data_IF_841353766359
#
_entry.id   IF_841353766359
#
_cell.length_a   1.000
_cell.length_b   1.000
_cell.length_c   1.000
_cell.angle_alpha   90.00
_cell.angle_beta   90.00
_cell.angle_gamma   90.00
#
_symmetry.space_group_name_H-M   'P 1'
#
loop_
_entity.id
_entity.type
_entity.pdbx_description
1 polymer ?
#
# COMPACT_ATOMS: atom_id res chain seq x y z
N UNK A 1 14.80 8.27 -16.78
CA UNK A 1 14.75 7.34 -17.23
C UNK A 1 13.88 6.05 -18.15
N UNK A 2 14.01 5.34 -18.44
CA UNK A 2 13.90 4.47 -19.97
C UNK A 2 12.71 3.47 -19.17
N UNK A 3 11.06 3.87 -20.13
CA UNK A 3 10.44 2.42 -19.78
C UNK A 3 10.58 1.38 -20.78
N UNK A 4 11.14 0.22 -20.91
CA UNK A 4 10.99 -1.09 -21.43
C UNK A 4 9.78 -1.28 -21.26
N UNK A 5 8.94 -2.04 -22.56
CA UNK A 5 7.81 -2.43 -22.57
C UNK A 5 8.74 -3.86 -23.08
N UNK A 6 7.72 -5.37 -22.85
CA UNK A 6 8.08 -6.47 -23.07
C UNK A 6 6.94 -7.49 -23.56
N UNK A 7 7.17 -8.30 -24.46
CA UNK A 7 5.89 -9.01 -24.91
C UNK A 7 6.44 -10.54 -24.59
N UNK A 8 5.80 -11.54 -24.23
CA UNK A 8 6.86 -12.76 -24.11
C UNK A 8 8.88 -12.91 -23.79
N UNK A 9 8.94 -11.65 -22.66
CA UNK A 9 10.23 -11.84 -22.55
C UNK A 9 10.96 -10.69 -23.20
N UNK A 10 10.57 -10.68 -24.68
CA UNK A 10 11.19 -9.83 -25.61
C UNK A 10 10.89 -8.37 -25.37
N UNK A 11 12.06 -7.41 -25.49
CA UNK A 11 11.88 -5.54 -25.84
C UNK A 11 11.26 -5.50 -26.83
N UNK A 12 9.71 -5.08 -26.62
CA UNK A 12 9.44 -4.28 -27.72
C UNK A 12 9.09 -3.07 -27.94
N UNK A 13 9.52 -2.08 -26.93
CA UNK A 13 9.29 -0.87 -26.76
C UNK A 13 10.20 0.01 -26.12
N UNK A 14 11.21 0.44 -26.37
CA UNK A 14 11.59 1.76 -25.36
C UNK A 14 11.15 3.37 -25.59
N UNK A 15 10.59 3.64 -24.20
CA UNK A 15 10.20 5.06 -24.61
C UNK A 15 10.99 6.12 -23.48
N UNK A 16 11.34 7.20 -23.87
CA UNK A 16 12.20 8.33 -22.69
C UNK A 16 10.83 9.17 -21.55
N UNK A 17 10.97 8.96 -20.87
CA UNK A 17 10.19 8.96 -19.53
C UNK A 17 10.75 10.89 -19.57
N UNK A 18 10.29 11.91 -19.92
CA UNK A 18 10.00 13.36 -19.28
C UNK A 18 9.44 13.64 -18.19
N UNK A 19 9.93 13.86 -16.93
CA UNK A 19 9.33 14.48 -16.11
C UNK A 19 8.12 14.20 -15.39
N UNK A 20 7.36 13.31 -15.38
CA UNK A 20 6.21 12.79 -14.82
C UNK A 20 6.32 13.30 -12.99
N UNK A 21 4.67 13.77 -13.25
CA UNK A 21 4.49 14.40 -11.63
C UNK A 21 4.52 12.79 -11.05
N UNK A 22 5.26 12.58 -9.74
CA UNK A 22 5.50 12.07 -9.01
C UNK A 22 3.82 11.63 -8.15
N UNK A 23 3.51 10.46 -8.84
CA UNK A 23 1.62 10.08 -8.52
C UNK A 23 2.01 8.36 -7.69
N UNK A 24 0.95 8.44 -6.69
CA UNK A 24 1.42 7.64 -6.23
C UNK A 24 1.60 6.08 -7.06
N UNK A 25 2.17 5.37 -6.36
CA UNK A 25 2.56 4.21 -7.06
C UNK A 25 2.39 2.81 -6.19
N UNK A 26 0.85 2.40 -6.58
CA UNK A 26 0.04 2.15 -5.21
C UNK A 26 0.46 0.04 -6.08
N UNK A 27 0.85 -0.22 -7.17
CA UNK A 27 0.82 -1.40 -7.48
C UNK A 27 2.45 -1.89 -6.71
N UNK A 28 3.53 -1.18 -6.65
CA UNK A 28 4.37 -0.99 -6.06
C UNK A 28 4.81 -1.07 -4.35
N UNK A 29 3.68 -0.04 -4.01
CA UNK A 29 3.50 -0.36 -2.66
C UNK A 29 2.74 -0.88 -1.93
N UNK A 30 1.69 -1.89 -2.87
CA UNK A 30 0.73 -3.09 -2.66
C UNK A 30 1.92 -4.36 -2.68
N UNK A 31 2.77 -4.29 -3.55
CA UNK A 31 3.66 -5.61 -3.80
C UNK A 31 4.74 -5.41 -2.85
N UNK A 32 5.09 -4.15 -1.99
CA UNK A 32 6.42 -4.02 -1.12
C UNK A 32 5.30 -4.77 0.24
N UNK A 33 4.37 -4.24 0.60
CA UNK A 33 3.53 -4.63 1.36
C UNK A 33 3.22 -6.24 1.73
N UNK A 34 2.65 -6.84 0.61
CA UNK A 34 2.61 -8.23 0.42
C UNK A 34 4.29 -8.93 0.78
N UNK A 35 5.11 -8.16 1.27
CA UNK A 35 6.44 -9.24 0.51
C UNK A 35 7.19 -8.90 2.09
N UNK A 36 6.56 -7.55 2.96
CA UNK A 36 6.70 -7.34 3.95
C UNK A 36 6.58 -8.16 5.15
N UNK A 37 7.51 -8.43 5.85
CA UNK A 37 7.48 -9.06 7.36
C UNK A 37 6.17 -8.23 8.42
N UNK A 38 6.23 -7.30 8.42
CA UNK A 38 6.01 -6.64 9.30
C UNK A 38 4.32 -6.47 8.87
N UNK A 39 3.83 -6.43 7.54
CA UNK A 39 2.57 -6.85 6.91
C UNK A 39 1.59 -8.02 7.10
N UNK A 40 2.64 -8.98 6.88
CA UNK A 40 2.71 -10.11 7.38
C UNK A 40 2.36 -10.68 8.70
N UNK A 41 2.40 -9.74 9.67
CA UNK A 41 2.12 -9.74 10.68
C UNK A 41 1.11 -9.06 11.15
N UNK A 42 0.90 -7.90 10.54
CA UNK A 42 -0.58 -7.63 10.51
C UNK A 42 -1.57 -8.48 10.29
N UNK A 43 -1.47 -8.73 8.94
CA UNK A 43 -2.51 -9.98 8.55
C UNK A 43 -2.69 -10.88 9.22
N UNK A 44 -1.19 -11.55 10.10
CA UNK A 44 -1.84 -13.10 10.81
C UNK A 44 -2.35 -12.86 11.77
N UNK A 45 -2.01 -11.53 12.31
CA UNK A 45 -2.35 -12.02 13.78
C UNK A 45 -3.94 -10.36 13.94
N UNK A 46 -4.19 -10.17 12.92
CA UNK A 46 -5.70 -9.24 13.17
C UNK A 46 -6.59 -10.79 12.99
N UNK A 47 -7.71 -10.40 14.00
CA UNK A 47 -8.72 -10.96 14.53
C UNK A 47 -9.85 -10.78 13.50
N UNK A 48 -9.87 -10.10 12.85
CA UNK A 48 -11.42 -9.83 11.73
C UNK A 48 -10.79 -10.09 10.40
N UNK A 49 -11.36 -11.17 9.86
CA UNK A 49 -11.14 -12.13 8.51
C UNK A 49 -12.37 -11.15 7.49
N UNK A 50 -13.04 -10.24 8.29
CA UNK A 50 -13.53 -9.55 6.88
C UNK A 50 -12.99 -8.07 6.26
N UNK A 51 -12.47 -7.63 7.55
CA UNK A 51 -11.11 -6.64 7.48
C UNK A 51 -9.87 -7.34 6.68
N UNK A 52 -9.42 -8.13 6.47
CA UNK A 52 -8.19 -9.05 5.97
C UNK A 52 -8.74 -9.25 4.29
N UNK A 53 -10.55 -9.52 4.20
CA UNK A 53 -10.39 -9.82 2.20
C UNK A 53 -11.05 -8.51 2.34
N UNK A 54 -11.40 -7.24 3.03
CA UNK A 54 -12.04 -6.08 2.32
C UNK A 54 -10.44 -5.75 1.42
N UNK A 55 -9.35 -5.46 2.37
CA UNK A 55 -8.22 -5.10 2.42
C UNK A 55 -7.46 -5.48 1.16
N UNK A 56 -7.50 -6.89 0.70
CA UNK A 56 -7.20 -7.90 -0.23
C UNK A 56 -7.87 -7.17 -1.29
N UNK A 57 -9.24 -6.95 -1.56
CA UNK A 57 -10.26 -6.53 -2.47
C UNK A 57 -9.97 -5.25 -2.70
N UNK A 58 -9.45 -4.59 -1.76
CA UNK A 58 -9.07 -2.85 -2.12
C UNK A 58 -7.77 -2.93 -2.61
N UNK A 59 -7.50 -3.41 -2.51
CA UNK A 59 -5.87 -3.56 -2.96
C UNK A 59 -5.76 -3.48 -4.28
N UNK A 60 -6.05 -4.75 -5.02
CA UNK A 60 -6.55 -4.94 -6.37
C UNK A 60 -7.26 -3.36 -6.98
N UNK A 61 -8.35 -3.74 -6.59
CA UNK A 61 -9.31 -2.71 -7.05
C UNK A 61 -8.40 -1.33 -7.28
N UNK A 62 -7.59 -0.60 -6.13
CA UNK A 62 -6.97 0.84 -6.24
C UNK A 62 -6.00 0.83 -7.41
N UNK A 63 -5.11 -0.77 -7.56
CA UNK A 63 -4.77 -1.05 -8.80
C UNK A 63 -5.44 -0.87 -10.15
N UNK A 64 -6.51 -1.44 -10.11
CA UNK A 64 -7.29 -1.02 -11.86
C UNK A 64 -7.53 0.85 -11.93
N UNK A 65 -7.53 1.19 -11.06
CA UNK A 65 -7.85 2.30 -10.90
C UNK A 65 -7.11 3.33 -12.03
N UNK A 66 -7.66 4.16 -13.16
CA UNK A 66 -6.64 5.13 -13.55
C UNK A 66 -6.42 6.09 -12.77
N UNK A 67 -7.19 6.62 -12.03
CA UNK A 67 -7.42 7.95 -10.98
C UNK A 67 -7.88 7.39 -9.59
N UNK A 68 -7.07 7.58 -8.39
CA UNK A 68 -7.62 7.72 -6.76
C UNK A 68 -7.59 8.40 -6.31
N UNK A 69 -8.91 8.70 -6.14
CA UNK A 69 -9.71 9.77 -5.34
C UNK A 69 -9.76 10.02 -3.29
N UNK A 70 -9.40 11.09 -3.05
CA UNK A 70 -9.24 11.05 -1.67
C UNK A 70 -10.60 10.01 -1.07
N UNK A 71 -11.91 10.29 -1.99
CA UNK A 71 -12.88 8.53 -0.55
C UNK A 71 -12.13 7.44 -1.47
N UNK A 72 -11.08 7.02 -2.02
CA UNK A 72 -11.11 5.74 -2.09
C UNK A 72 -10.16 5.66 -1.12
N UNK A 73 -9.05 6.41 -1.03
CA UNK A 73 -8.11 6.36 0.44
C UNK A 73 -8.79 6.45 1.73
N UNK A 74 -10.05 6.97 1.44
CA UNK A 74 -10.73 6.98 2.89
C UNK A 74 -11.21 5.77 3.50
N UNK A 75 -11.72 4.96 2.50
CA UNK A 75 -12.13 3.80 2.10
C UNK A 75 -11.17 2.60 2.77
N UNK A 76 -9.75 2.83 2.18
CA UNK A 76 -8.64 2.29 2.51
C UNK A 76 -8.48 2.29 3.76
N UNK A 77 -8.63 3.74 4.45
CA UNK A 77 -7.90 3.83 5.92
C UNK A 77 -8.88 3.11 6.69
N UNK A 78 -10.49 3.18 6.31
CA UNK A 78 -10.94 2.75 7.24
C UNK A 78 -11.39 1.26 7.56
N UNK A 79 -10.43 0.55 6.35
CA UNK A 79 -10.51 -0.89 6.21
C UNK A 79 -9.38 -1.16 7.24
N UNK A 80 -8.26 -0.42 6.51
CA UNK A 80 -6.84 -0.60 7.58
C UNK A 80 -6.66 -0.25 8.98
N UNK A 81 -7.70 0.94 9.43
CA UNK A 81 -7.68 1.06 10.69
C UNK A 81 -8.78 -0.21 11.24
N UNK A 82 -9.66 -0.78 10.81
CA UNK A 82 -10.22 -1.67 11.73
C UNK A 82 -9.38 -3.19 11.66
N UNK A 83 -8.34 -3.13 10.50
CA UNK A 83 -7.53 -4.31 10.76
C UNK A 83 -6.60 -3.81 11.41
N UNK A 84 -5.96 -2.90 11.78
CA UNK A 84 -5.27 -2.72 12.91
C UNK A 84 -5.66 -2.90 14.00
N UNK A 85 -7.12 -2.35 14.64
CA UNK A 85 -7.51 -2.31 15.89
C UNK A 85 -7.89 -3.91 16.13
N UNK A 86 -7.92 -4.98 15.48
CA UNK A 86 -7.95 -6.24 15.05
C UNK A 86 -7.11 -6.95 15.77
N UNK A 87 -5.88 -5.97 16.03
CA UNK A 87 -4.23 -6.93 16.51
C UNK A 87 -4.32 -7.11 17.61
N UNK A 88 -3.65 -7.81 18.29
CA UNK A 88 -3.64 -7.82 19.53
C UNK A 88 -1.95 -6.32 20.06
N UNK A 89 -2.72 -6.39 21.36
CA UNK A 89 -1.49 -5.31 21.94
C UNK A 89 -0.07 -5.78 21.69
N UNK A 90 0.77 -5.17 21.36
CA UNK A 90 2.25 -5.78 21.77
C UNK A 90 2.67 -6.95 20.87
N UNK A 91 1.63 -6.93 19.56
CA UNK A 91 2.39 -7.12 18.37
C UNK A 91 3.25 -6.46 17.41
N UNK A 92 2.38 -5.67 16.82
CA UNK A 92 2.78 -4.40 16.35
C UNK A 92 3.75 -3.38 16.85
N UNK A 93 5.00 -3.39 16.44
CA UNK A 93 6.04 -2.68 17.35
C UNK A 93 6.52 -1.31 15.83
N UNK A 94 7.40 0.21 16.53
CA UNK A 94 7.49 0.82 15.99
C UNK A 94 8.22 0.80 14.62
N UNK A 95 9.64 -0.69 14.53
CA UNK A 95 9.94 -1.39 13.21
C UNK A 95 8.68 -1.40 12.45
N UNK A 96 7.49 -2.41 12.97
CA UNK A 96 6.82 -2.36 11.80
C UNK A 96 5.60 -0.96 11.12
N UNK A 97 5.96 0.20 12.20
CA UNK A 97 5.45 1.32 11.57
C UNK A 97 6.65 2.00 10.84
N UNK A 98 7.98 2.08 11.11
CA UNK A 98 8.61 2.78 10.37
C UNK A 98 8.74 1.99 9.10
N UNK A 99 8.75 0.97 8.95
CA UNK A 99 8.68 -0.31 7.59
C UNK A 99 7.73 -0.07 7.23
N UNK A 100 6.08 0.16 7.51
CA UNK A 100 5.06 0.78 6.53
C UNK A 100 5.58 2.13 6.27
N UNK A 101 6.04 3.05 6.95
CA UNK A 101 6.29 4.55 6.51
C UNK A 101 7.12 4.92 5.28
N UNK A 102 8.28 3.86 5.41
CA UNK A 102 9.61 3.68 4.40
C UNK A 102 8.96 3.57 3.06
N UNK A 103 7.64 2.15 2.75
CA UNK A 103 7.04 1.70 1.86
C UNK A 103 6.03 2.63 1.18
N UNK A 104 5.44 3.32 2.42
CA UNK A 104 4.54 4.64 1.90
C UNK A 104 5.14 5.41 1.49
N UNK A 105 6.47 6.58 1.99
CA UNK A 105 7.49 7.04 1.24
C UNK A 105 8.10 6.37 -0.22
N UNK A 106 8.75 5.59 -0.38
CA UNK A 106 9.08 5.19 -1.52
C UNK A 106 8.09 4.95 -2.64
N UNK A 107 7.06 4.83 -2.18
CA UNK A 107 6.01 5.01 -3.30
C UNK A 107 5.14 6.00 -3.72
N UNK A 108 5.21 6.75 -3.04
CA UNK A 108 4.63 8.42 -2.60
C UNK A 108 3.19 8.42 -2.20
N UNK A 109 2.95 7.41 -1.25
CA UNK A 109 1.54 7.76 -1.09
C UNK A 109 0.72 8.82 -0.42
N UNK A 110 0.17 8.98 -0.51
CA UNK A 110 -1.18 10.33 -0.21
C UNK A 110 -1.13 10.02 1.38
N UNK A 111 -0.49 9.38 2.12
CA UNK A 111 -0.97 8.96 3.92
C UNK A 111 0.64 8.47 4.63
N UNK A 112 0.41 8.29 5.33
CA UNK A 112 1.42 7.57 6.59
C UNK A 112 0.87 6.82 7.46
N UNK A 113 1.22 6.29 8.63
CA UNK A 113 1.02 5.73 9.30
C UNK A 113 1.45 6.11 10.86
N UNK A 114 0.69 6.32 11.97
CA UNK A 114 0.80 6.85 12.77
C UNK A 114 1.16 5.99 14.07
N UNK A 115 1.45 6.52 15.21
CA UNK A 115 1.85 5.41 16.38
C UNK A 115 1.23 4.38 16.70
N UNK A 116 -0.04 4.22 16.70
CA UNK A 116 -1.15 3.93 16.65
C UNK A 116 -1.51 2.61 15.08
N UNK A 117 -0.59 2.61 14.40
CA UNK A 117 -0.04 2.21 12.83
C UNK A 117 -1.61 2.96 12.51
N UNK A 118 -2.54 3.38 12.81
CA UNK A 118 -3.72 3.79 11.56
C UNK A 118 -3.04 4.83 10.90
N UNK A 119 -3.56 4.86 9.26
CA UNK A 119 -3.60 5.44 8.74
C UNK A 119 -4.00 6.97 8.47
N UNK A 120 -3.07 8.17 7.91
CA UNK A 120 -3.15 9.37 8.35
C UNK A 120 -3.09 9.76 6.93
N UNK A 121 -4.06 10.14 6.50
CA UNK A 121 -4.24 11.34 4.86
C UNK A 121 -3.48 12.23 5.22
N UNK A 122 -2.73 12.45 4.22
CA UNK A 122 -1.73 13.73 3.95
C UNK A 122 -2.60 14.47 3.15
N UNK A 123 -2.85 15.68 3.36
CA UNK A 123 -3.59 16.69 2.97
C UNK A 123 -2.94 17.54 1.69
#
# INVERSE_FOLDING_TARGET
MKIESFFNGELVAESEINNFPIRPNIAQFNTQMLMSESYMKLVNFSQDVNAKGRLELLSVRLELKPEITIQDLEILKLVWDNLVNSVPDGILTEEDKNNFNEIADSNFMPFRFQDNFELHLLG
#
